data_IF_245759132994
#
_entry.id   IF_245759132994
#
_cell.length_a   1.000
_cell.length_b   1.000
_cell.length_c   1.000
_cell.angle_alpha   90.00
_cell.angle_beta   90.00
_cell.angle_gamma   90.00
#
_symmetry.space_group_name_H-M   'P 1'
#
loop_
_entity.id
_entity.type
_entity.pdbx_description
1 polymer ?
#
# COMPACT_ATOMS: atom_id res chain seq x y z
N UNK A 1 7.70 44.57 -48.66
CA UNK A 1 5.90 44.04 -47.87
C UNK A 1 5.34 42.66 -48.07
N UNK A 2 5.97 41.60 -47.60
CA UNK A 2 6.03 41.17 -46.41
C UNK A 2 6.46 39.38 -46.05
N UNK A 3 7.21 39.30 -45.36
CA UNK A 3 7.72 38.15 -44.97
C UNK A 3 6.83 37.06 -44.11
N UNK A 4 6.27 36.10 -44.77
CA UNK A 4 5.66 35.16 -43.79
C UNK A 4 5.86 33.73 -44.39
N UNK A 5 7.69 32.80 -43.59
CA UNK A 5 7.61 32.09 -42.49
C UNK A 5 7.07 31.03 -42.72
N UNK A 6 7.90 30.44 -43.29
CA UNK A 6 7.74 28.86 -42.57
C UNK A 6 6.94 28.10 -41.62
N UNK A 7 5.51 27.44 -41.90
CA UNK A 7 5.10 26.49 -41.46
C UNK A 7 5.45 25.41 -40.67
N UNK A 8 6.54 25.36 -39.42
CA UNK A 8 6.95 24.94 -38.55
C UNK A 8 6.04 23.47 -38.35
N UNK A 9 6.23 22.17 -39.47
CA UNK A 9 5.60 20.84 -38.88
C UNK A 9 6.32 20.48 -37.33
N UNK A 10 5.47 20.80 -36.46
CA UNK A 10 5.37 20.36 -35.41
C UNK A 10 5.38 18.80 -34.91
N UNK A 11 6.15 18.13 -35.60
CA UNK A 11 6.41 16.88 -35.05
C UNK A 11 6.58 16.25 -33.14
N UNK A 12 5.24 15.95 -33.13
CA UNK A 12 4.82 15.75 -31.83
C UNK A 12 5.85 14.79 -31.38
N UNK A 13 6.65 15.18 -30.16
CA UNK A 13 7.24 13.21 -30.20
C UNK A 13 6.33 12.61 -29.86
N UNK A 14 6.07 11.08 -30.01
CA UNK A 14 5.58 9.93 -29.97
C UNK A 14 5.96 9.89 -28.34
N UNK A 15 5.61 10.56 -27.17
CA UNK A 15 5.83 10.47 -26.20
C UNK A 15 4.63 9.27 -25.67
N UNK A 16 5.74 8.15 -25.61
CA UNK A 16 4.93 6.58 -25.00
C UNK A 16 4.44 7.05 -23.74
N UNK A 17 2.99 7.82 -23.50
CA UNK A 17 2.31 7.73 -22.47
C UNK A 17 1.75 5.97 -22.81
N UNK A 18 2.72 5.39 -22.07
CA UNK A 18 2.10 4.25 -21.47
C UNK A 18 1.22 4.79 -20.17
N UNK A 19 0.00 4.60 -20.78
CA UNK A 19 -0.72 5.34 -19.91
C UNK A 19 -0.51 4.80 -17.90
N UNK A 20 -0.32 6.24 -17.52
CA UNK A 20 -0.52 6.21 -16.11
C UNK A 20 -2.01 5.11 -15.51
N UNK A 21 -1.98 4.08 -15.52
CA UNK A 21 -3.46 3.22 -15.77
C UNK A 21 -4.00 4.06 -14.18
N UNK A 22 -5.10 4.52 -14.40
CA UNK A 22 -6.19 4.98 -14.10
C UNK A 22 -6.37 4.62 -12.29
N UNK A 23 -4.76 4.88 -11.53
CA UNK A 23 -4.35 4.23 -10.27
C UNK A 23 -4.57 5.53 -9.54
N UNK A 24 -5.43 5.49 -8.27
CA UNK A 24 -5.44 6.33 -7.55
C UNK A 24 -5.20 6.17 -6.20
N UNK A 25 -4.82 6.50 -5.28
CA UNK A 25 -4.06 6.06 -4.22
C UNK A 25 -5.09 6.62 -2.99
N UNK A 26 -5.73 5.84 -1.64
CA UNK A 26 -6.43 5.97 -0.92
C UNK A 26 -5.82 5.73 0.42
N UNK A 27 -6.08 6.53 1.39
CA UNK A 27 -5.82 5.92 2.45
C UNK A 27 -6.67 4.52 3.57
N UNK A 28 -6.13 4.05 3.41
CA UNK A 28 -7.12 2.76 4.53
C UNK A 28 -6.61 2.91 6.26
N UNK A 29 -7.63 3.70 6.91
CA UNK A 29 -7.84 4.36 8.02
C UNK A 29 -7.34 2.76 9.11
N UNK A 30 -8.03 1.91 8.98
CA UNK A 30 -7.57 0.76 9.69
C UNK A 30 -6.27 0.01 9.37
N UNK A 31 -5.77 0.13 8.26
CA UNK A 31 -4.49 -0.47 8.45
C UNK A 31 -3.40 0.47 8.11
N UNK A 32 -4.04 1.67 8.53
CA UNK A 32 -2.39 2.35 8.50
C UNK A 32 -1.91 2.77 7.46
N UNK A 33 -2.56 2.91 6.10
CA UNK A 33 -1.79 1.98 4.87
C UNK A 33 -2.42 2.66 3.64
N UNK A 34 -1.26 3.53 2.55
CA UNK A 34 -1.67 3.97 1.44
C UNK A 34 -2.32 2.83 0.21
N UNK A 35 -3.50 2.38 -0.16
CA UNK A 35 -3.66 1.54 -0.90
C UNK A 35 -4.52 2.19 -2.74
N UNK A 36 -4.07 1.00 -3.43
CA UNK A 36 -4.23 1.66 -4.94
C UNK A 36 -5.81 0.73 -5.15
N UNK A 37 -6.47 2.06 -6.16
CA UNK A 37 -7.90 1.43 -6.52
C UNK A 37 -7.40 2.05 -8.32
N UNK A 38 -8.77 1.66 -9.12
CA UNK A 38 -8.84 2.23 -10.25
C UNK A 38 -9.95 3.20 -9.76
N UNK A 39 -9.43 4.86 -10.60
CA UNK A 39 -10.04 5.76 -10.47
C UNK A 39 -11.38 5.39 -11.11
N UNK A 40 -11.51 4.62 -12.34
CA UNK A 40 -13.07 5.03 -13.05
C UNK A 40 -13.72 4.17 -12.54
N UNK A 41 -13.34 2.67 -12.17
CA UNK A 41 -14.07 1.45 -11.87
C UNK A 41 -14.14 0.76 -9.86
N UNK A 42 -13.44 1.68 -9.54
CA UNK A 42 -13.40 1.41 -7.27
C UNK A 42 -14.66 2.54 -7.28
N UNK A 43 -15.28 2.26 -5.92
CA UNK A 43 -16.33 3.03 -5.88
C UNK A 43 -15.68 4.26 -5.51
N UNK A 44 -16.16 5.17 -5.46
CA UNK A 44 -16.14 6.53 -5.67
C UNK A 44 -16.50 7.09 -4.46
N UNK A 45 -16.84 6.93 -3.22
CA UNK A 45 -17.23 7.50 -1.53
C UNK A 45 -16.11 7.93 -1.09
N UNK A 46 -15.15 6.87 -1.43
CA UNK A 46 -13.69 6.93 -0.56
C UNK A 46 -12.70 8.22 -1.42
N UNK A 47 -12.12 9.14 -0.48
CA UNK A 47 -11.32 10.31 -1.03
C UNK A 47 -9.97 9.75 -1.96
N UNK A 48 -9.56 9.73 -2.77
CA UNK A 48 -8.49 9.83 -3.68
C UNK A 48 -7.87 10.16 -3.46
N UNK A 49 -6.61 10.14 -4.08
CA UNK A 49 -5.40 10.78 -4.25
C UNK A 49 -4.59 10.40 -5.75
N UNK A 50 -4.64 11.07 -6.53
CA UNK A 50 -3.40 10.84 -7.84
C UNK A 50 -1.89 10.43 -7.48
N UNK A 51 -1.29 11.24 -6.44
CA UNK A 51 0.12 11.01 -6.25
C UNK A 51 -0.06 10.11 -4.21
N UNK A 52 0.68 9.13 -4.57
CA UNK A 52 0.84 8.71 -3.50
C UNK A 52 2.05 8.96 -2.07
N UNK A 53 2.61 10.01 -2.01
CA UNK A 53 3.11 11.03 -0.68
C UNK A 53 2.18 12.05 -0.92
N UNK A 54 1.22 12.60 -2.06
CA UNK A 54 0.34 12.68 -1.20
C UNK A 54 -1.25 11.94 0.33
N UNK A 55 -1.29 10.81 -0.28
CA UNK A 55 -1.69 10.19 0.38
C UNK A 55 -1.06 9.82 1.63
N UNK A 56 0.35 9.70 1.44
CA UNK A 56 1.06 9.11 2.64
C UNK A 56 1.26 10.63 3.89
N UNK A 57 1.01 11.71 3.60
CA UNK A 57 0.83 12.82 4.66
C UNK A 57 -0.77 12.31 5.38
N UNK A 58 -1.86 12.10 4.48
CA UNK A 58 -2.76 11.76 5.51
C UNK A 58 -3.07 10.07 6.40
N UNK A 59 -1.38 9.46 6.83
CA UNK A 59 -1.35 8.03 7.80
C UNK A 59 -0.90 8.61 8.58
N UNK A 60 -1.52 8.16 10.06
CA UNK A 60 -1.64 8.38 11.28
C UNK A 60 -0.20 8.36 11.83
N UNK A 61 0.57 9.01 12.40
CA UNK A 61 2.04 9.13 12.61
C UNK A 61 2.20 7.62 13.86
N UNK A 62 0.97 8.12 14.61
CA UNK A 62 0.87 7.42 16.07
C UNK A 62 0.15 6.31 15.84
N UNK A 63 -0.04 5.48 15.22
CA UNK A 63 -0.81 4.42 15.05
C UNK A 63 -0.40 2.94 14.56
N UNK A 64 -0.04 2.32 16.03
CA UNK A 64 0.71 1.55 15.92
C UNK A 64 -0.34 0.15 16.38
N UNK A 65 -0.76 -0.82 15.58
CA UNK A 65 -1.59 -1.66 15.87
C UNK A 65 -1.12 -3.14 15.72
N UNK A 66 -1.87 -4.34 15.82
CA UNK A 66 -1.73 -5.34 15.42
C UNK A 66 -1.79 -5.81 13.82
N UNK A 67 -1.73 -6.34 13.21
CA UNK A 67 -1.27 -7.02 11.75
C UNK A 67 -2.97 -7.17 11.32
N UNK A 68 -2.98 -6.33 9.92
CA UNK A 68 -4.58 -6.47 9.77
C UNK A 68 -5.49 -4.97 10.24
N UNK A 69 -4.83 -4.43 11.13
CA UNK A 69 -5.91 -3.22 11.85
C UNK A 69 -6.48 -3.77 12.84
N UNK A 70 -6.52 -5.31 13.35
CA UNK A 70 -7.18 -5.77 14.55
C UNK A 70 -6.85 -5.00 15.72
N UNK A 71 -7.90 -5.33 16.62
CA UNK A 71 -7.42 -4.69 18.26
C UNK A 71 -6.62 -5.69 18.93
N UNK A 72 -6.43 -5.23 19.92
CA UNK A 72 -4.94 -6.11 20.47
C UNK A 72 -5.72 -6.39 21.82
N UNK A 73 -5.46 -7.06 22.32
CA UNK A 73 -5.87 -8.57 23.75
C UNK A 73 -5.18 -8.12 24.80
N UNK A 74 -3.73 -6.81 24.57
CA UNK A 74 -3.46 -6.18 25.76
C UNK A 74 -1.79 -6.00 25.29
N UNK A 75 -2.03 -5.44 26.54
CA UNK A 75 -0.51 -5.08 26.51
C UNK A 75 1.10 -5.67 26.76
N UNK A 76 2.25 -5.61 26.01
CA UNK A 76 3.47 -6.42 26.73
C UNK A 76 4.34 -5.28 26.93
N UNK A 77 5.47 -5.42 28.12
CA UNK A 77 6.21 -5.00 28.14
C UNK A 77 7.45 -5.86 28.34
N UNK A 78 8.91 -5.97 28.37
CA UNK A 78 10.10 -5.56 28.37
C UNK A 78 10.22 -5.46 29.72
N UNK A 79 9.94 -6.53 30.95
CA UNK A 79 9.84 -6.66 32.14
C UNK A 79 10.23 -8.17 32.31
N UNK A 80 12.07 -7.46 32.32
CA UNK A 80 12.74 -9.17 32.95
C UNK A 80 12.40 -10.31 34.05
N UNK A 81 11.33 -9.56 35.11
CA UNK A 81 11.06 -10.22 35.99
C UNK A 81 9.30 -10.92 36.14
N UNK A 82 9.05 -10.69 35.08
CA UNK A 82 7.28 -11.71 34.96
C UNK A 82 6.73 -12.22 33.75
N UNK A 83 7.46 -13.60 33.45
CA UNK A 83 6.85 -14.28 32.44
C UNK A 83 5.65 -14.66 32.56
N UNK A 84 4.88 -14.98 31.63
CA UNK A 84 5.62 -14.74 29.92
C UNK A 84 4.57 -13.30 29.54
N UNK A 85 5.66 -12.80 28.03
CA UNK A 85 5.51 -11.71 27.62
C UNK A 85 3.72 -11.28 27.44
N UNK A 86 3.14 -12.09 26.31
CA UNK A 86 1.52 -12.67 26.21
C UNK A 86 1.13 -13.74 26.66
N UNK A 87 0.00 -13.99 26.64
CA UNK A 87 -0.76 -15.03 27.12
C UNK A 87 -0.52 -16.39 25.63
N UNK A 88 -0.58 -17.53 26.05
CA UNK A 88 -0.65 -18.57 24.92
C UNK A 88 -1.89 -18.46 23.81
N UNK A 89 -0.76 -18.24 22.18
CA UNK A 89 -1.73 -18.12 21.15
C UNK A 89 -1.27 -16.29 20.73
N UNK A 90 -1.06 -15.78 21.75
CA UNK A 90 -0.28 -14.27 21.09
C UNK A 90 0.87 -14.50 21.01
N UNK A 91 1.04 -13.25 20.02
CA UNK A 91 2.66 -12.87 20.37
C UNK A 91 2.57 -11.13 20.57
N UNK A 92 3.99 -10.86 21.08
CA UNK A 92 3.97 -9.06 21.50
C UNK A 92 4.45 -9.11 20.05
N UNK A 93 3.89 -7.42 19.78
CA UNK A 93 4.49 -7.21 18.52
C UNK A 93 4.58 -5.51 19.08
N UNK A 94 6.39 -5.87 19.27
CA UNK A 94 6.93 -4.37 19.42
C UNK A 94 5.85 -3.24 19.04
N UNK A 95 5.73 -1.95 19.90
CA UNK A 95 6.26 -0.92 19.02
C UNK A 95 7.24 -0.09 19.10
N UNK A 96 7.12 1.58 19.12
CA UNK A 96 7.97 2.99 19.26
C UNK A 96 8.34 2.67 20.49
N UNK A 97 8.87 3.24 21.32
CA UNK A 97 9.62 3.16 22.67
C UNK A 97 9.21 1.86 24.26
N UNK A 98 9.55 0.60 23.26
CA UNK A 98 9.66 -0.38 23.88
C UNK A 98 8.38 -1.18 24.44
N UNK A 99 7.65 -0.46 24.40
CA UNK A 99 5.84 -1.31 24.60
C UNK A 99 5.40 -1.79 23.36
N UNK A 100 4.75 -3.01 23.49
CA UNK A 100 3.87 -3.35 22.79
C UNK A 100 2.58 -4.06 23.08
N UNK A 101 1.58 -4.89 21.87
CA UNK A 101 0.69 -5.07 21.93
C UNK A 101 0.58 -7.06 22.16
N UNK A 102 -0.17 -7.31 22.70
CA UNK A 102 -0.13 -8.62 22.32
C UNK A 102 -1.33 -8.69 21.46
N UNK A 103 -0.83 -9.72 20.25
CA UNK A 103 -2.42 -9.39 19.42
C UNK A 103 -1.92 -11.63 18.58
N UNK A 104 -3.43 -11.92 18.24
CA UNK A 104 -3.25 -12.83 17.78
C UNK A 104 -2.17 -13.38 17.19
N UNK A 105 -1.91 -14.72 17.58
CA UNK A 105 -0.61 -14.93 16.40
C UNK A 105 -0.88 -15.63 15.39
N UNK A 106 -2.16 -16.47 14.95
CA UNK A 106 -2.41 -16.81 13.85
C UNK A 106 -3.09 -15.43 13.12
N UNK A 107 -3.34 -14.53 13.54
CA UNK A 107 -3.29 -13.36 12.22
C UNK A 107 -2.70 -12.72 11.89
N UNK A 108 -1.48 -12.86 13.00
CA UNK A 108 -0.06 -12.05 12.68
C UNK A 108 0.27 -12.85 11.67
N UNK A 109 0.62 -14.04 11.34
CA UNK A 109 1.20 -15.39 10.51
C UNK A 109 0.30 -14.59 9.00
N UNK A 110 -1.13 -14.83 9.13
CA UNK A 110 -1.81 -14.32 8.23
C UNK A 110 -1.24 -13.11 7.69
N UNK A 111 -1.60 -12.06 8.50
CA UNK A 111 -0.91 -10.60 8.02
C UNK A 111 0.72 -10.62 7.40
N UNK A 112 2.08 -10.75 7.89
CA UNK A 112 2.89 -11.06 7.98
C UNK A 112 2.91 -11.95 6.11
N UNK A 113 1.98 -13.00 6.28
CA UNK A 113 2.22 -13.92 4.72
C UNK A 113 1.47 -13.07 3.41
N UNK A 114 1.00 -12.57 4.00
CA UNK A 114 0.10 -11.14 2.94
C UNK A 114 0.90 -9.68 2.46
N UNK A 115 1.41 -9.37 3.68
CA UNK A 115 2.67 -8.23 3.49
C UNK A 115 3.70 -8.91 2.87
N UNK A 116 4.34 -9.69 3.21
CA UNK A 116 5.40 -9.91 2.38
C UNK A 116 5.06 -11.12 1.62
N UNK A 117 4.27 -10.79 0.94
CA UNK A 117 3.84 -11.90 -0.16
C UNK A 117 4.82 -11.99 -1.20
N UNK A 118 4.54 -12.97 -2.01
CA UNK A 118 5.71 -13.42 -2.93
C UNK A 118 5.26 -14.25 -3.58
N UNK A 119 5.45 -14.14 -5.41
CA UNK A 119 4.27 -14.47 -6.29
C UNK A 119 5.58 -15.31 -7.34
N UNK A 120 4.79 -15.91 -8.08
CA UNK A 120 5.99 -17.13 -8.65
C UNK A 120 6.31 -16.29 -10.30
N UNK A 121 6.18 -15.36 -10.69
CA UNK A 121 6.41 -14.27 -10.94
C UNK A 121 6.59 -13.31 -10.48
N UNK A 122 7.38 -12.10 -10.75
CA UNK A 122 7.79 -11.14 -10.25
C UNK A 122 6.50 -10.03 -9.56
N UNK A 123 6.58 -9.60 -8.18
CA UNK A 123 5.35 -8.85 -7.88
C UNK A 123 5.34 -7.23 -8.75
N UNK A 124 4.41 -7.26 -8.91
CA UNK A 124 4.01 -5.68 -9.43
C UNK A 124 4.63 -4.56 -8.40
N UNK A 125 5.65 -3.75 -8.69
CA UNK A 125 5.82 -2.69 -8.30
C UNK A 125 5.91 -1.44 -8.93
N UNK A 126 5.27 -0.08 -8.50
CA UNK A 126 5.52 1.03 -8.79
C UNK A 126 6.72 1.79 -8.32
N UNK A 127 7.49 2.78 -9.49
CA UNK A 127 8.13 3.62 -9.00
C UNK A 127 7.40 4.24 -8.41
N UNK A 128 7.40 5.19 -7.16
CA UNK A 128 7.01 6.17 -6.51
C UNK A 128 8.20 6.96 -6.41
N UNK A 129 8.34 8.03 -7.67
CA UNK A 129 9.27 9.35 -7.67
C UNK A 129 8.79 10.93 -7.19
N UNK A 130 9.24 11.27 -5.95
CA UNK A 130 9.02 12.97 -5.67
C UNK A 130 10.44 13.24 -5.37
N UNK A 131 10.65 14.34 -4.58
CA UNK A 131 11.97 14.88 -4.65
C UNK A 131 12.41 14.37 -3.09
N UNK A 132 11.61 13.81 -1.96
CA UNK A 132 11.69 13.49 -1.23
C UNK A 132 11.68 12.18 -0.82
N UNK A 133 11.32 11.13 -1.67
CA UNK A 133 11.14 9.79 -1.61
C UNK A 133 11.34 9.19 -2.96
N UNK A 134 12.42 8.71 -3.80
CA UNK A 134 12.80 7.65 -4.69
C UNK A 134 12.54 6.34 -4.38
N UNK A 135 12.17 5.06 -4.91
CA UNK A 135 12.36 3.81 -4.28
C UNK A 135 10.49 3.10 -5.14
N UNK A 136 10.89 1.36 -5.21
CA UNK A 136 9.97 1.01 -5.74
C UNK A 136 8.92 0.07 -4.21
N UNK A 137 7.51 0.51 -4.32
CA UNK A 137 6.68 -0.25 -3.50
C UNK A 137 5.73 -1.19 -4.36
N UNK A 138 5.72 -2.65 -3.53
CA UNK A 138 4.77 -3.25 -4.09
C UNK A 138 3.36 -2.45 -4.18
N UNK A 139 2.81 -3.03 -5.72
CA UNK A 139 1.64 -2.83 -5.73
C UNK A 139 0.27 -3.11 -4.82
N UNK A 140 -0.01 -2.49 -3.95
CA UNK A 140 -1.02 -3.30 -2.80
C UNK A 140 -2.52 -2.43 -3.12
N UNK A 141 -3.73 -3.12 -3.19
CA UNK A 141 -4.70 -2.48 -3.00
C UNK A 141 -5.97 -3.00 -1.76
N UNK A 142 -6.60 -2.86 -1.40
CA UNK A 142 -7.67 -3.62 -0.36
C UNK A 142 -8.32 -4.97 -0.73
N UNK A 143 -9.11 -4.59 -2.07
CA UNK A 143 -10.01 -6.23 -2.81
C UNK A 143 -9.26 -5.83 -4.41
N UNK A 144 -9.31 -7.02 -4.97
CA UNK A 144 -8.96 -7.25 -6.57
C UNK A 144 -10.16 -6.62 -7.16
N UNK A 145 -11.68 -6.50 -6.69
CA UNK A 145 -12.77 -5.38 -7.17
C UNK A 145 -12.40 -4.18 -7.58
N UNK A 146 -11.49 -3.81 -6.58
CA UNK A 146 -11.27 -2.20 -7.31
C UNK A 146 -9.72 -2.02 -8.34
N UNK A 147 -9.72 -3.17 -9.15
CA UNK A 147 -9.29 -3.05 -10.50
C UNK A 147 -8.21 -2.25 -10.69
N UNK A 148 -7.41 -2.23 -9.27
CA UNK A 148 -5.99 -1.72 -9.31
C UNK A 148 -5.05 -2.51 -10.25
N UNK A 149 -4.93 -3.52 -10.33
CA UNK A 149 -3.83 -4.37 -11.40
C UNK A 149 -4.04 -3.84 -12.93
N UNK A 150 -2.33 -3.88 -12.98
CA UNK A 150 -2.08 -3.47 -14.48
C UNK A 150 -2.27 -4.24 -15.09
N UNK A 151 -2.91 -4.28 -16.71
CA UNK A 151 -3.43 -5.12 -17.82
C UNK A 151 -2.08 -6.48 -18.19
N UNK A 152 -2.58 -7.51 -17.89
CA UNK A 152 -2.06 -8.66 -17.76
C UNK A 152 -1.26 -8.94 -16.55
N UNK A 153 -1.77 -8.27 -15.35
CA UNK A 153 -1.28 -9.02 -14.49
C UNK A 153 -2.16 -9.99 -13.36
N UNK A 154 -2.02 -10.53 -12.63
CA UNK A 154 -2.70 -11.28 -11.96
C UNK A 154 -3.12 -10.78 -10.74
N UNK A 155 -4.73 -10.37 -10.43
CA UNK A 155 -4.47 -9.62 -9.39
C UNK A 155 -4.80 -11.25 -7.77
N UNK A 156 -4.25 -10.93 -6.95
CA UNK A 156 -4.39 -11.97 -5.36
C UNK A 156 -5.11 -11.13 -4.59
N UNK A 157 -6.35 -11.87 -3.73
CA UNK A 157 -6.48 -11.06 -3.22
C UNK A 157 -5.92 -12.11 -1.51
N UNK A 158 -6.21 -10.89 -0.49
CA UNK A 158 -5.47 -12.08 0.81
C UNK A 158 -7.04 -11.69 1.42
N UNK A 159 -6.96 -11.85 2.82
CA UNK A 159 -7.43 -11.38 3.89
C UNK A 159 -7.72 -9.86 3.99
N UNK A 160 -6.86 -9.21 4.15
CA UNK A 160 -6.72 -7.61 4.34
C UNK A 160 -6.32 -6.94 3.45
N UNK A 161 -5.05 -7.54 2.63
CA UNK A 161 -4.82 -6.61 1.20
C UNK A 161 -4.67 -7.90 0.06
N UNK A 162 -5.01 -7.44 -0.96
CA UNK A 162 -4.62 -7.43 -2.33
C UNK A 162 -3.46 -7.42 -2.85
N UNK A 163 -2.55 -7.96 -3.88
CA UNK A 163 -1.45 -7.74 -4.96
C UNK A 163 -1.81 -8.06 -6.08
N UNK A 164 -0.79 -7.46 -7.12
CA UNK A 164 -0.64 -7.81 -8.13
C UNK A 164 0.63 -9.30 -8.93
N UNK A 165 0.30 -9.74 -9.29
CA UNK A 165 1.53 -11.34 -9.40
C UNK A 165 1.47 -10.53 -11.10
N UNK A 166 3.14 -9.95 -11.52
CA UNK A 166 3.09 -9.87 -13.22
C UNK A 166 3.03 -11.33 -13.95
#
# INVERSE_FOLDING_TARGET
MGVISALKMYSFPLILMLAPMFTEWFVDEKLNMCMAKNCCKANREVKSFSDYAICQSGLAMDQFSCGGGVEHKGMCENIASKGPSCPKGQRCIWGPFGFGFCCDAHNEEVWHKEFNASCTTPLKRVTISNEEMSGDKVLRGKSCTDHFCPRGSKCVQGRYIAHCCA
#
